data_IF_770325739442
#
_entry.id   IF_770325739442
#
_cell.length_a   1.000
_cell.length_b   1.000
_cell.length_c   1.000
_cell.angle_alpha   90.00
_cell.angle_beta   90.00
_cell.angle_gamma   90.00
#
_symmetry.space_group_name_H-M   'P 1'
#
loop_
_entity.id
_entity.type
_entity.pdbx_description
1 polymer ?
#
# COMPACT_ATOMS: atom_id res chain seq x y z
N UNK A 1 14.30 47.29 22.43
CA UNK A 1 15.23 46.64 21.64
C UNK A 1 15.78 45.99 20.52
N UNK A 2 14.14 45.21 19.88
CA UNK A 2 13.71 44.21 19.02
C UNK A 2 13.28 44.87 17.95
N UNK A 3 12.35 45.83 18.07
CA UNK A 3 11.35 46.02 17.01
C UNK A 3 12.27 47.30 16.37
N UNK A 4 12.47 48.08 16.13
CA UNK A 4 13.69 48.58 15.76
C UNK A 4 15.18 48.19 14.54
N UNK A 5 15.55 46.70 15.50
CA UNK A 5 15.80 45.65 14.63
C UNK A 5 15.77 44.99 13.66
N UNK A 6 14.36 44.57 14.05
CA UNK A 6 13.39 44.10 13.10
C UNK A 6 12.92 44.97 11.42
N UNK A 7 12.65 46.33 11.91
CA UNK A 7 12.02 47.22 11.03
C UNK A 7 13.55 47.55 9.57
N UNK A 8 14.76 47.53 10.13
CA UNK A 8 15.91 47.95 9.60
C UNK A 8 16.69 46.43 8.98
N UNK A 9 16.44 45.55 9.42
CA UNK A 9 17.01 43.67 9.12
C UNK A 9 16.09 42.77 8.20
N UNK A 10 14.55 43.51 7.99
CA UNK A 10 13.22 42.24 7.83
C UNK A 10 13.47 41.58 6.74
N UNK A 11 14.71 41.86 5.90
CA UNK A 11 15.10 41.36 3.99
C UNK A 11 16.31 40.39 4.86
N UNK A 12 16.99 40.88 5.61
CA UNK A 12 18.40 39.73 6.05
C UNK A 12 17.49 38.28 6.96
N UNK A 13 16.24 38.85 7.52
CA UNK A 13 15.52 37.80 8.48
C UNK A 13 15.19 37.12 7.58
N UNK A 14 14.09 37.43 6.77
CA UNK A 14 13.13 36.70 5.77
C UNK A 14 14.10 36.10 4.69
N UNK A 15 15.33 36.17 3.96
CA UNK A 15 16.05 35.75 3.53
C UNK A 15 17.31 34.51 4.51
N UNK A 16 17.72 34.81 5.57
CA UNK A 16 17.55 33.79 6.23
C UNK A 16 16.92 32.40 6.66
N UNK A 17 15.42 32.69 6.68
CA UNK A 17 14.41 31.84 6.54
C UNK A 17 14.16 31.18 5.95
N UNK A 18 14.32 31.99 4.58
CA UNK A 18 13.91 31.34 2.87
C UNK A 18 15.29 30.11 2.93
N UNK A 19 16.91 30.77 3.24
CA UNK A 19 17.80 29.95 2.95
C UNK A 19 17.51 28.63 3.77
N UNK A 20 17.06 28.61 4.69
CA UNK A 20 17.01 27.68 5.87
C UNK A 20 15.69 27.05 5.16
N UNK A 21 14.80 27.28 4.87
CA UNK A 21 13.52 26.12 4.18
C UNK A 21 14.11 25.93 2.64
N UNK A 22 14.64 26.44 1.99
CA UNK A 22 15.34 25.90 0.84
C UNK A 22 16.37 24.39 1.18
N UNK A 23 17.53 24.86 2.48
CA UNK A 23 18.38 23.72 2.56
C UNK A 23 17.42 22.57 3.22
N UNK A 24 16.40 22.84 4.01
CA UNK A 24 15.71 21.32 3.88
C UNK A 24 15.04 21.22 3.74
N UNK A 25 14.41 21.42 2.22
CA UNK A 25 13.81 21.32 1.15
C UNK A 25 15.24 19.90 0.19
N UNK A 26 15.97 20.95 0.23
CA UNK A 26 17.54 20.20 -0.56
C UNK A 26 17.43 19.13 0.24
N UNK A 27 17.50 18.76 1.84
CA UNK A 27 18.00 18.23 2.65
C UNK A 27 17.09 16.94 2.32
N UNK A 28 15.57 17.42 2.40
CA UNK A 28 14.55 15.94 2.28
C UNK A 28 14.29 15.34 1.65
N UNK A 29 14.70 16.16 0.19
CA UNK A 29 14.54 15.59 -1.30
C UNK A 29 16.19 14.71 -1.47
N UNK A 30 16.85 14.69 -1.18
CA UNK A 30 17.86 14.34 -1.53
C UNK A 30 18.27 12.56 0.00
N UNK A 31 17.07 12.81 0.76
CA UNK A 31 16.69 12.26 1.51
C UNK A 31 15.85 10.80 1.02
N UNK A 32 14.93 11.45 0.70
CA UNK A 32 14.30 10.69 -0.50
C UNK A 32 14.59 10.34 -1.55
N UNK A 33 15.77 10.86 -2.31
CA UNK A 33 16.34 10.36 -3.53
C UNK A 33 17.34 9.39 -2.93
N UNK A 34 17.46 8.71 -1.60
CA UNK A 34 18.51 7.93 -1.61
C UNK A 34 17.81 7.10 -1.31
N UNK A 35 18.77 5.82 -1.49
CA UNK A 35 18.25 4.31 -1.78
C UNK A 35 17.03 3.46 -0.59
N UNK A 36 17.34 4.49 0.81
CA UNK A 36 17.02 3.92 1.82
C UNK A 36 15.23 4.41 1.75
N UNK A 37 15.45 6.05 1.51
CA UNK A 37 14.13 6.02 1.13
C UNK A 37 13.55 5.98 0.22
N UNK A 38 13.87 5.67 -1.07
CA UNK A 38 13.03 4.90 -1.86
C UNK A 38 12.06 3.66 -1.38
N UNK A 39 13.39 2.65 -0.89
CA UNK A 39 13.29 1.41 -0.58
C UNK A 39 11.93 1.48 0.32
N UNK A 40 12.11 2.34 1.43
CA UNK A 40 10.74 1.93 2.67
C UNK A 40 9.71 2.51 1.96
N UNK A 41 10.12 3.63 1.14
CA UNK A 41 8.65 4.34 0.53
C UNK A 41 7.59 3.21 -0.48
N UNK A 42 8.69 2.52 -0.89
CA UNK A 42 7.70 1.13 -1.43
C UNK A 42 7.49 -0.12 -0.86
N UNK A 43 7.87 0.01 0.34
CA UNK A 43 7.65 -1.42 1.30
C UNK A 43 6.32 -0.94 1.87
N UNK A 44 6.16 0.81 2.33
CA UNK A 44 4.76 0.82 2.71
C UNK A 44 3.64 0.82 2.04
N UNK A 45 3.91 1.22 0.56
CA UNK A 45 2.99 0.74 -0.75
C UNK A 45 2.81 -0.37 -0.70
N UNK A 46 3.71 -1.52 -0.74
CA UNK A 46 3.82 -2.66 -0.75
C UNK A 46 2.73 -3.49 0.27
N UNK A 47 2.62 -3.50 1.82
CA UNK A 47 1.51 -3.12 3.17
C UNK A 47 0.58 -2.98 2.59
N UNK A 48 0.26 -1.84 1.99
CA UNK A 48 -0.53 -0.85 1.73
C UNK A 48 -1.24 -1.59 0.13
N UNK A 49 -1.13 -2.11 -0.18
CA UNK A 49 -1.60 -3.40 -1.55
C UNK A 49 -2.02 -4.90 -0.77
N UNK A 50 -0.67 -5.25 0.26
CA UNK A 50 -0.94 -6.46 0.31
C UNK A 50 -2.88 -6.48 1.67
N UNK A 51 -2.91 -5.32 2.31
CA UNK A 51 -3.97 -4.99 3.05
C UNK A 51 -5.07 -4.82 2.78
N UNK A 52 -5.24 -3.78 0.77
CA UNK A 52 -6.40 -3.87 -0.03
C UNK A 52 -6.76 -5.61 -0.27
N UNK A 53 -5.61 -6.53 -0.49
CA UNK A 53 -5.80 -7.59 -0.83
C UNK A 53 -6.43 -8.43 -0.11
N UNK A 54 -6.46 -8.59 1.23
CA UNK A 54 -7.11 -9.14 2.35
C UNK A 54 -8.32 -8.60 2.22
N UNK A 55 -8.72 -7.10 2.27
CA UNK A 55 -9.97 -6.68 2.23
C UNK A 55 -11.14 -7.55 0.63
N UNK A 56 -10.30 -7.44 0.09
CA UNK A 56 -10.86 -7.80 -1.17
C UNK A 56 -10.98 -9.40 -1.09
N UNK A 57 -10.13 -10.11 -0.74
CA UNK A 57 -10.43 -11.42 -0.11
C UNK A 57 -11.71 -11.68 1.03
N UNK A 58 -11.82 -10.79 2.09
CA UNK A 58 -12.72 -10.84 2.73
C UNK A 58 -13.94 -10.72 2.12
N UNK A 59 -14.32 -9.69 1.32
CA UNK A 59 -15.17 -9.39 0.33
C UNK A 59 -15.68 -10.28 -0.37
N UNK A 60 -14.82 -10.81 -1.36
CA UNK A 60 -15.57 -12.24 -1.59
C UNK A 60 -15.61 -13.11 -0.98
N UNK A 61 -15.08 -13.80 0.30
CA UNK A 61 -15.66 -14.97 1.01
C UNK A 61 -17.10 -14.34 1.65
N UNK A 62 -17.06 -12.52 2.13
CA UNK A 62 -18.40 -12.36 2.46
C UNK A 62 -20.04 -12.06 1.35
N UNK A 63 -19.68 -12.27 0.47
CA UNK A 63 -20.20 -12.74 -1.05
C UNK A 63 -20.94 -13.40 -0.99
N UNK A 64 -19.37 -14.59 -1.16
CA UNK A 64 -20.03 -16.58 -1.10
C UNK A 64 -20.80 -17.00 -0.18
N UNK A 65 -20.52 -16.37 0.87
CA UNK A 65 -21.51 -16.81 1.92
C UNK A 65 -23.05 -16.33 2.02
N UNK A 66 -22.80 -15.50 1.69
CA UNK A 66 -24.39 -14.14 1.24
C UNK A 66 -25.31 -15.09 0.00
N UNK A 67 -24.34 -15.89 -0.90
CA UNK A 67 -25.00 -16.53 -2.09
C UNK A 67 -25.36 -17.47 -1.20
N UNK A 68 -24.65 -18.49 -0.31
CA UNK A 68 -24.80 -19.29 0.18
C UNK A 68 -25.73 -19.62 0.42
N UNK A 69 -26.12 -18.63 1.53
CA UNK A 69 -27.68 -18.64 2.60
C UNK A 69 -28.74 -17.92 1.85
N UNK A 70 -28.97 -17.27 0.65
CA UNK A 70 -29.56 -17.29 -0.44
C UNK A 70 -29.97 -18.55 -1.35
N UNK A 71 -28.90 -19.18 -1.47
CA UNK A 71 -29.26 -20.59 -2.21
C UNK A 71 -29.78 -21.77 -0.99
N UNK A 72 -29.76 -21.44 -0.26
CA UNK A 72 -30.09 -22.31 1.18
C UNK A 72 -31.56 -22.23 1.37
N UNK A 73 -32.15 -20.94 0.93
CA UNK A 73 -33.77 -20.53 0.58
C UNK A 73 -34.01 -20.43 -1.40
N UNK A 74 -33.59 -20.73 -1.37
CA UNK A 74 -33.64 -21.00 -2.70
C UNK A 74 -35.68 -20.65 -3.43
N UNK A 75 -36.40 -21.42 -2.69
CA UNK A 75 -37.50 -22.00 -2.52
C UNK A 75 -38.43 -20.54 -2.55
N UNK A 76 -38.02 -19.49 -1.67
CA UNK A 76 -38.71 -18.65 -0.98
C UNK A 76 -37.97 -17.11 -1.41
N UNK A 77 -37.00 -16.98 -2.18
CA UNK A 77 -36.16 -16.10 -2.44
C UNK A 77 -36.13 -15.87 -4.17
N UNK A 78 -36.45 -14.94 -4.77
CA UNK A 78 -37.21 -14.45 -5.61
C UNK A 78 -35.65 -14.35 -6.63
N UNK A 79 -35.43 -15.62 -7.88
CA UNK A 79 -34.73 -15.69 -8.96
C UNK A 79 -33.80 -14.40 -9.09
N UNK A 80 -34.00 -13.40 -9.26
CA UNK A 80 -33.98 -11.89 -9.53
C UNK A 80 -32.64 -11.49 -8.35
N UNK A 81 -32.84 -11.93 -6.95
CA UNK A 81 -31.67 -11.52 -5.66
C UNK A 81 -30.55 -12.72 -5.81
N UNK A 82 -31.29 -13.33 -6.54
CA UNK A 82 -29.83 -15.19 -6.68
C UNK A 82 -28.80 -14.56 -7.92
N UNK A 83 -29.61 -13.93 -9.00
CA UNK A 83 -28.87 -13.73 -9.55
C UNK A 83 -28.11 -12.42 -9.63
N UNK A 84 -28.28 -11.27 -9.01
CA UNK A 84 -27.79 -10.27 -8.34
C UNK A 84 -26.36 -10.22 -7.39
N UNK A 85 -27.09 -11.51 -6.30
CA UNK A 85 -26.12 -11.86 -5.20
C UNK A 85 -24.41 -13.07 -5.92
N UNK A 86 -25.15 -13.68 -7.06
CA UNK A 86 -24.60 -14.07 -7.95
C UNK A 86 -23.16 -13.00 -8.83
N UNK A 87 -23.92 -12.39 -9.61
CA UNK A 87 -22.91 -11.20 -10.16
C UNK A 87 -21.90 -10.24 -9.52
N UNK A 88 -22.83 -10.20 -8.27
CA UNK A 88 -21.97 -9.51 -6.86
C UNK A 88 -20.41 -10.36 -6.38
N UNK A 89 -20.84 -11.79 -6.53
CA UNK A 89 -19.48 -12.70 -6.38
C UNK A 89 -18.26 -12.56 -7.52
N UNK A 90 -18.78 -12.04 -9.00
CA UNK A 90 -18.03 -12.54 -10.11
C UNK A 90 -17.02 -10.89 -9.79
N UNK A 91 -17.64 -10.14 -8.92
CA UNK A 91 -17.59 -8.82 -9.46
C UNK A 91 -16.35 -8.33 -8.40
N UNK A 92 -16.89 -9.09 -6.75
CA UNK A 92 -15.85 -9.21 -5.69
C UNK A 92 -14.31 -10.12 -6.34
N UNK A 93 -14.91 -11.23 -6.83
CA UNK A 93 -13.57 -11.63 -7.47
C UNK A 93 -12.62 -11.13 -8.52
N UNK A 94 -13.53 -10.26 -9.09
CA UNK A 94 -12.72 -9.50 -10.05
C UNK A 94 -11.53 -8.39 -9.67
N UNK A 95 -12.01 -7.52 -8.50
CA UNK A 95 -11.73 -7.47 -7.76
C UNK A 95 -10.55 -7.48 -6.83
N UNK A 96 -10.97 -8.93 -6.20
CA UNK A 96 -9.57 -9.53 -5.75
C UNK A 96 -8.35 -9.49 -6.78
N UNK A 97 -8.56 -9.81 -8.01
CA UNK A 97 -7.62 -10.37 -8.94
C UNK A 97 -6.45 -8.90 -9.63
N UNK A 98 -7.60 -8.00 -9.81
CA UNK A 98 -6.77 -6.51 -9.45
C UNK A 98 -5.99 -6.55 -8.29
N UNK A 99 -6.59 -6.77 -7.28
CA UNK A 99 -5.55 -6.14 -5.87
C UNK A 99 -4.33 -7.41 -5.67
N UNK A 100 -4.33 -8.52 -6.37
CA UNK A 100 -3.19 -9.51 -6.31
C UNK A 100 -2.32 -8.93 -7.47
N UNK A 101 -3.07 -8.25 -8.59
CA UNK A 101 -1.82 -7.81 -9.74
C UNK A 101 -1.56 -6.68 -8.90
N UNK A 102 -2.16 -5.68 -8.22
CA UNK A 102 -1.42 -4.15 -7.66
C UNK A 102 -0.14 -4.87 -7.33
N UNK A 103 -0.47 -6.25 -6.04
CA UNK A 103 0.63 -6.69 -5.35
C UNK A 103 2.05 -6.97 -5.80
N UNK A 104 1.49 -7.85 -7.39
CA UNK A 104 2.82 -7.95 -7.56
C UNK A 104 3.51 -6.93 -7.99
N UNK A 105 2.78 -5.78 -8.70
CA UNK A 105 3.32 -4.90 -9.01
C UNK A 105 4.46 -4.13 -8.09
N UNK A 106 3.62 -4.11 -6.69
CA UNK A 106 4.43 -3.48 -6.14
C UNK A 106 5.58 -4.33 -5.54
N UNK A 107 5.78 -5.30 -5.39
CA UNK A 107 6.55 -6.66 -5.03
C UNK A 107 7.87 -6.52 -6.17
N UNK A 108 7.21 -5.89 -7.70
CA UNK A 108 8.52 -5.86 -8.75
C UNK A 108 9.60 -4.25 -8.33
N UNK A 109 8.39 -3.62 -7.94
CA UNK A 109 9.17 -2.04 -7.85
C UNK A 109 10.07 -2.23 -6.54
N UNK A 110 9.82 -2.98 -5.48
CA UNK A 110 10.75 -3.15 -4.10
C UNK A 110 11.65 -4.12 -4.83
N UNK A 111 11.53 -5.43 -5.37
CA UNK A 111 12.53 -6.01 -6.33
C UNK A 111 13.64 -4.64 -7.05
N UNK A 112 12.91 -4.20 -7.89
CA UNK A 112 13.50 -2.91 -8.61
C UNK A 112 14.52 -1.67 -8.10
N UNK A 113 13.89 -1.52 -6.87
CA UNK A 113 14.77 -0.51 -6.08
C UNK A 113 15.83 -1.29 -5.48
N UNK A 114 15.89 -2.57 -4.81
CA UNK A 114 16.98 -3.56 -4.13
C UNK A 114 17.85 -3.37 -5.53
N UNK A 115 17.79 -4.08 -6.54
CA UNK A 115 18.68 -4.54 -7.50
C UNK A 115 19.19 -3.53 -8.21
N UNK A 116 18.85 -2.24 -7.97
CA UNK A 116 19.68 -0.86 -8.25
C UNK A 116 20.52 -0.10 -7.62
N UNK A 117 19.87 -0.50 -6.42
CA UNK A 117 20.12 0.93 -5.21
C UNK A 117 21.27 0.10 -4.36
N UNK A 118 21.40 -1.49 -4.39
CA UNK A 118 21.99 -1.90 -3.19
C UNK A 118 22.99 -2.99 -4.15
N UNK A 119 24.10 -3.01 -2.95
CA UNK A 119 25.45 -3.92 -3.53
C UNK A 119 24.45 -5.80 -3.48
N UNK A 120 25.04 -6.38 -4.14
CA UNK A 120 24.59 -8.16 -4.92
C UNK A 120 24.25 -8.51 -3.27
N UNK A 121 25.78 -8.20 -2.46
CA UNK A 121 25.61 -9.18 -1.49
C UNK A 121 24.68 -9.13 -0.51
N UNK A 122 23.76 -7.94 -0.59
CA UNK A 122 22.83 -7.63 0.26
C UNK A 122 21.60 -8.11 -0.08
N UNK A 123 20.97 -8.76 -1.27
CA UNK A 123 20.21 -8.29 -2.07
C UNK A 123 19.52 -9.56 -1.59
N UNK A 124 20.04 -11.18 -1.51
CA UNK A 124 18.84 -11.98 -0.52
C UNK A 124 18.11 -11.60 1.10
N UNK A 125 19.51 -10.83 1.40
CA UNK A 125 18.60 -10.11 2.77
C UNK A 125 17.63 -9.57 2.73
N UNK A 126 17.42 -8.21 1.89
CA UNK A 126 16.90 -7.61 1.44
C UNK A 126 15.29 -7.96 1.00
N UNK A 127 15.65 -8.56 -0.29
CA UNK A 127 14.25 -9.52 -0.60
C UNK A 127 13.64 -10.24 0.56
N UNK A 128 14.39 -11.32 1.51
CA UNK A 128 13.75 -12.02 2.16
C UNK A 128 12.97 -11.10 3.48
N UNK A 129 13.70 -9.73 3.51
CA UNK A 129 13.33 -8.63 5.03
C UNK A 129 11.95 -8.14 4.20
N UNK A 130 11.58 -8.21 2.53
CA UNK A 130 10.83 -7.21 2.64
C UNK A 130 9.41 -7.39 1.54
N UNK A 131 9.91 -8.92 1.08
CA UNK A 131 9.33 -9.19 -0.12
C UNK A 131 8.24 -10.35 0.74
N UNK A 132 8.66 -11.13 1.92
CA UNK A 132 7.89 -12.15 2.33
C UNK A 132 6.64 -11.64 2.26
N UNK A 133 5.65 -12.52 1.60
CA UNK A 133 4.47 -12.50 1.52
C UNK A 133 3.68 -12.77 3.10
N UNK A 134 3.07 -11.88 3.50
CA UNK A 134 2.30 -12.47 4.76
C UNK A 134 1.80 -13.37 4.81
N UNK A 135 2.35 -14.60 5.73
CA UNK A 135 1.49 -15.53 5.48
C UNK A 135 0.32 -15.67 5.43
N UNK A 136 -0.66 -15.80 4.84
CA UNK A 136 -2.25 -15.96 5.15
C UNK A 136 -2.64 -17.02 5.61
N UNK A 137 -2.49 -17.31 7.08
CA UNK A 137 -2.89 -17.85 8.13
C UNK A 137 -4.01 -18.35 8.04
N UNK A 138 -3.97 -18.98 6.86
CA UNK A 138 -5.59 -19.70 7.06
C UNK A 138 -5.09 -20.72 7.83
N UNK A 139 -5.84 -20.25 8.76
CA UNK A 139 -5.63 -20.72 10.39
C UNK A 139 -5.95 -22.43 10.25
N UNK A 140 -5.65 -23.53 10.95
CA UNK A 140 -5.83 -24.98 10.42
C UNK A 140 -7.55 -25.11 10.66
N UNK A 141 -8.01 -25.64 9.60
CA UNK A 141 -9.14 -25.75 9.12
C UNK A 141 -9.04 -27.19 9.99
N UNK A 142 -9.37 -27.63 10.97
CA UNK A 142 -10.13 -28.74 12.01
C UNK A 142 -11.57 -29.00 11.39
N UNK A 143 -11.07 -30.02 10.87
CA UNK A 143 -12.28 -31.17 9.98
C UNK A 143 -13.19 -31.97 11.47
#
# INVERSE_FOLDING_TARGET
>A
MTIDFFSRNWAIVIAGAFGLLIGLFVAYRAYNDSSRGQLRANVIRLKQRYRQLVKAHTAVQGATESLKRLQSRKDSVKPSRLREAAEAVEDAAALQKIAEDQVLIAENHVRKVILAEFPPRHHEALRKKYLQRPRHDTGPFTF
#
